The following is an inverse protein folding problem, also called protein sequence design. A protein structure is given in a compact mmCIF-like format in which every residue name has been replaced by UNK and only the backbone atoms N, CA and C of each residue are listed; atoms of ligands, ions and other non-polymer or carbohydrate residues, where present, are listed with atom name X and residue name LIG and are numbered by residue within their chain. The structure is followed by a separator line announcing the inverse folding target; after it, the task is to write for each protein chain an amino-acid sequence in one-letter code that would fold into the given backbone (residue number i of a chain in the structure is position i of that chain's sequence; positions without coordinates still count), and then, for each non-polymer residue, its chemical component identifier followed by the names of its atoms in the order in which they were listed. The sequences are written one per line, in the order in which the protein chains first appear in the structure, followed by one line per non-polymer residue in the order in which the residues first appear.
data_IF_861971011409
#
_entry.id   IF_861971011409
#
_cell.length_a   1.000
_cell.length_b   1.000
_cell.length_c   1.000
_cell.angle_alpha   90.00
_cell.angle_beta   90.00
_cell.angle_gamma   90.00
#
_symmetry.space_group_name_H-M   'P 1'
#
loop_
_entity.id
_entity.type
_entity.pdbx_description
1 polymer ?
#
# COMPACT_ATOMS: atom_id res chain seq x y z
N UNK A 1 -7.60 12.76 -30.77
CA UNK A 1 -7.70 13.21 -28.90
C UNK A 1 -7.59 11.79 -27.87
N UNK A 2 -5.93 12.13 -27.44
CA UNK A 2 -5.60 11.92 -26.38
C UNK A 2 -5.53 9.98 -26.35
N UNK A 3 -4.72 10.08 -26.06
CA UNK A 3 -3.48 8.43 -25.87
C UNK A 3 -3.89 8.57 -24.72
N UNK A 4 -4.70 7.81 -23.75
CA UNK A 4 -4.66 7.75 -22.59
C UNK A 4 -4.06 6.69 -21.92
N UNK A 5 -3.02 5.85 -22.13
CA UNK A 5 -2.14 5.05 -21.62
C UNK A 5 -2.25 5.35 -20.20
N UNK A 6 -3.14 5.70 -19.30
CA UNK A 6 -2.96 4.74 -18.17
C UNK A 6 -2.09 3.63 -18.11
N UNK A 7 -0.69 3.65 -17.82
CA UNK A 7 -0.06 2.45 -17.14
C UNK A 7 -0.92 2.18 -15.72
N UNK A 8 -1.66 1.59 -16.29
CA UNK A 8 -2.65 0.79 -15.27
C UNK A 8 -1.15 -0.62 -14.69
N UNK A 9 -0.21 0.07 -14.38
CA UNK A 9 0.76 -0.59 -13.23
C UNK A 9 -0.42 -1.84 -12.70
N UNK A 10 0.22 -3.12 -12.83
CA UNK A 10 -0.65 -4.07 -11.81
C UNK A 10 -0.49 -3.75 -10.33
N UNK A 11 -1.69 -3.66 -9.65
CA UNK A 11 -1.90 -3.25 -8.28
C UNK A 11 -2.47 -4.47 -8.04
N UNK A 12 -2.16 -5.02 -6.14
CA UNK A 12 -2.35 -6.21 -5.24
C UNK A 12 -3.02 -5.51 -3.87
N UNK A 13 -3.18 -6.24 -3.70
CA UNK A 13 -3.93 -5.62 -2.49
C UNK A 13 -3.02 -6.56 -0.85
N UNK A 14 -2.97 -5.83 -0.17
CA UNK A 14 -1.88 -6.65 0.90
C UNK A 14 -2.33 -6.64 2.03
N UNK A 15 -2.42 -7.56 3.01
CA UNK A 15 -2.64 -7.65 4.41
C UNK A 15 -1.76 -7.54 5.38
N UNK A 16 -1.74 -5.98 5.78
CA UNK A 16 -0.94 -5.79 6.68
C UNK A 16 -1.19 -6.09 8.22
N UNK A 17 0.19 -6.66 8.74
CA UNK A 17 -0.63 -7.20 10.45
C UNK A 17 0.87 -6.43 11.77
N UNK A 18 0.13 -5.83 12.05
CA UNK A 18 0.90 -5.29 13.10
C UNK A 18 1.68 -6.07 14.36
N UNK A 19 2.60 -5.47 15.20
CA UNK A 19 3.18 -6.11 16.18
C UNK A 19 2.16 -6.08 17.03
N UNK A 20 1.68 -7.49 17.67
CA UNK A 20 0.80 -8.16 19.16
C UNK A 20 -0.21 -7.31 18.28
N UNK A 21 -0.89 -7.45 17.33
CA UNK A 21 -1.75 -7.19 16.76
C UNK A 21 -2.86 -5.83 17.51
N UNK A 22 -1.62 -4.87 17.67
CA UNK A 22 -2.35 -3.62 18.20
C UNK A 22 -3.08 -2.91 17.18
N UNK A 23 -2.72 -2.57 15.96
CA UNK A 23 -3.83 -2.99 15.23
C UNK A 23 -4.24 -3.88 14.21
N UNK A 24 -5.23 -4.38 14.07
CA UNK A 24 -5.54 -5.55 13.63
C UNK A 24 -5.42 -5.80 12.39
N UNK A 25 -5.48 -6.69 11.80
CA UNK A 25 -5.38 -7.02 10.09
C UNK A 25 -5.77 -6.52 9.76
N UNK A 26 -5.03 -5.39 8.58
CA UNK A 26 -6.06 -4.78 7.99
C UNK A 26 -5.24 -4.86 6.47
N UNK A 27 -6.83 -4.75 5.52
CA UNK A 27 -6.16 -4.97 4.03
C UNK A 27 -6.33 -3.66 3.28
N UNK A 28 -5.00 -3.38 2.33
CA UNK A 28 -4.66 -2.56 1.53
C UNK A 28 -4.91 -2.52 0.52
N UNK A 29 -5.44 -2.10 -0.95
CA UNK A 29 -6.00 -1.99 -1.93
C UNK A 29 -4.76 -1.00 -2.73
N UNK A 30 -5.00 -1.85 -3.85
CA UNK A 30 -4.15 -0.56 -4.69
C UNK A 30 -2.51 -0.51 -4.62
N UNK A 31 -1.69 -1.39 -3.97
CA UNK A 31 -0.32 -1.25 -4.08
C UNK A 31 -0.10 -1.39 -5.12
N UNK A 32 1.17 -0.88 -5.74
CA UNK A 32 1.68 -0.62 -7.21
C UNK A 32 2.71 -2.06 -6.46
N UNK A 33 2.66 -2.89 -7.75
CA UNK A 33 3.82 -4.12 -8.27
C UNK A 33 5.06 -3.73 -7.93
N UNK A 34 5.47 -2.60 -7.97
CA UNK A 34 6.88 -1.57 -8.55
C UNK A 34 7.16 -0.87 -7.53
N UNK A 35 6.21 -0.56 -6.31
CA UNK A 35 6.75 0.13 -4.89
C UNK A 35 8.48 -1.10 -4.26
N UNK A 36 8.74 -0.05 -4.24
CA UNK A 36 9.68 -0.70 -3.20
C UNK A 36 9.48 -0.68 -1.90
N UNK A 37 9.80 -1.26 -1.07
CA UNK A 37 9.29 -1.38 0.39
C UNK A 37 9.38 -0.14 1.12
N UNK A 38 10.30 0.51 0.94
CA UNK A 38 10.33 2.21 1.00
C UNK A 38 9.12 2.82 1.02
N UNK A 39 8.63 3.09 -0.31
CA UNK A 39 7.68 3.66 -0.77
C UNK A 39 5.89 2.86 -0.31
N UNK A 40 5.90 1.57 0.40
CA UNK A 40 4.95 1.09 0.59
C UNK A 40 5.15 1.24 2.23
N UNK A 41 6.28 1.55 2.90
CA UNK A 41 6.10 2.02 4.29
C UNK A 41 5.64 3.85 4.54
N UNK A 42 6.63 4.31 3.39
CA UNK A 42 5.77 5.86 3.53
C UNK A 42 4.13 6.23 3.02
N UNK A 43 3.33 4.84 2.53
CA UNK A 43 2.41 4.46 2.47
C UNK A 43 1.82 4.55 3.52
N UNK A 44 2.05 3.86 3.94
CA UNK A 44 1.77 3.04 5.35
C UNK A 44 1.27 3.96 6.34
N UNK A 45 2.68 5.02 6.46
CA UNK A 45 2.59 5.82 7.55
C UNK A 45 1.57 6.65 7.63
N UNK A 46 0.97 7.07 6.61
CA UNK A 46 -0.23 8.31 5.95
C UNK A 46 -1.66 7.05 6.50
N UNK A 47 -1.36 5.40 6.76
CA UNK A 47 -2.88 4.84 7.05
C UNK A 47 -2.68 4.50 8.66
N UNK A 48 -1.09 4.68 9.38
CA UNK A 48 -1.14 4.74 10.04
C UNK A 48 -0.12 5.62 11.20
N UNK A 49 -0.79 6.74 11.37
CA UNK A 49 -0.27 7.79 11.83
C UNK A 49 0.85 7.60 13.33
N UNK A 50 0.89 6.74 14.22
CA UNK A 50 1.27 6.30 15.14
C UNK A 50 2.74 5.40 14.88
N UNK A 51 2.89 5.18 13.60
CA UNK A 51 3.77 4.20 12.84
C UNK A 51 3.28 2.54 13.55
N UNK A 52 3.14 1.44 12.36
CA UNK A 52 2.40 0.26 12.93
C UNK A 52 3.84 -0.71 13.48
#
# INVERSE_FOLDING_TARGET
MENSQVSDKETISLVIKTPNQFHGDQLIEGVRVDWTVKDLKCHLSKVYPTNP
#
